data_IF_042932733668
#
_entry.id   IF_042932733668
#
_cell.length_a   1.000
_cell.length_b   1.000
_cell.length_c   1.000
_cell.angle_alpha   90.00
_cell.angle_beta   90.00
_cell.angle_gamma   90.00
#
_symmetry.space_group_name_H-M   'P 1'
#
loop_
_entity.id
_entity.type
_entity.pdbx_description
1 polymer ?
#
# COMPACT_ATOMS: atom_id res chain seq x y z
N UNK A 1 2.40 5.13 -9.28
CA UNK A 1 3.50 4.09 -9.62
C UNK A 1 3.88 3.91 -7.85
N UNK A 2 4.21 2.69 -7.09
CA UNK A 2 4.39 3.15 -5.59
C UNK A 2 5.72 1.71 -5.65
N UNK A 3 6.26 1.57 -4.87
CA UNK A 3 6.92 0.36 -4.31
C UNK A 3 6.45 -0.46 -3.14
N UNK A 4 6.00 -1.90 -3.34
CA UNK A 4 5.55 -2.47 -2.50
C UNK A 4 6.51 -3.78 -2.25
N UNK A 5 6.22 -4.06 -1.08
CA UNK A 5 6.99 -5.39 -0.64
C UNK A 5 5.23 -6.38 -0.19
N UNK A 6 5.61 -6.98 -0.89
CA UNK A 6 4.09 -8.19 -0.93
C UNK A 6 3.95 -8.89 0.33
N UNK A 7 3.31 -9.06 1.33
CA UNK A 7 3.05 -9.90 2.20
C UNK A 7 2.83 -11.41 2.03
N UNK A 8 2.93 -11.85 0.90
CA UNK A 8 2.71 -13.33 0.21
C UNK A 8 3.92 -13.93 -0.02
N UNK A 9 4.60 -12.87 -1.10
CA UNK A 9 5.80 -13.87 -1.91
C UNK A 9 6.95 -12.87 -1.01
N UNK A 10 6.87 -12.04 0.00
CA UNK A 10 8.11 -11.41 0.13
C UNK A 10 8.63 -10.47 -0.70
N UNK A 11 8.43 -10.61 -1.88
CA UNK A 11 9.43 -9.95 -2.91
C UNK A 11 8.90 -8.47 -3.18
N UNK A 12 10.02 -7.35 -3.19
CA UNK A 12 9.40 -6.13 -3.82
C UNK A 12 9.22 -5.70 -5.26
N UNK A 13 8.51 -4.93 -5.68
CA UNK A 13 7.98 -4.89 -6.67
C UNK A 13 7.35 -3.38 -6.46
N UNK A 14 7.24 -2.57 -7.87
CA UNK A 14 6.72 -1.75 -8.52
C UNK A 14 5.17 -1.75 -8.69
N UNK A 15 4.29 -1.52 -8.00
CA UNK A 15 2.63 -1.46 -8.19
C UNK A 15 2.73 0.04 -9.09
N UNK A 16 2.17 -0.64 -10.42
CA UNK A 16 1.07 0.40 -11.42
C UNK A 16 -0.17 0.58 -11.40
N UNK A 17 -0.83 1.46 -11.71
CA UNK A 17 -2.24 1.56 -11.69
C UNK A 17 -2.82 1.17 -12.36
N UNK A 18 -2.95 0.04 -13.38
CA UNK A 18 -3.28 -0.88 -14.35
C UNK A 18 -3.58 -2.33 -13.09
N UNK A 19 -2.90 -2.15 -11.92
CA UNK A 19 -2.89 -3.38 -11.16
C UNK A 19 -3.93 -2.51 -9.93
N UNK A 20 -4.17 -1.58 -9.66
CA UNK A 20 -5.25 -1.27 -8.71
C UNK A 20 -6.55 -1.66 -9.21
N UNK A 21 -7.32 -2.23 -8.12
CA UNK A 21 -8.39 -3.27 -8.28
C UNK A 21 -9.50 -2.18 -7.11
N UNK A 22 -9.20 -1.32 -6.15
CA UNK A 22 -10.05 -0.20 -5.94
C UNK A 22 -9.65 0.14 -5.10
N UNK A 23 -10.31 1.65 -4.83
CA UNK A 23 -9.89 2.93 -4.69
C UNK A 23 -11.34 3.39 -3.18
N UNK A 24 -10.56 3.43 -1.88
CA UNK A 24 -11.66 4.37 -0.93
C UNK A 24 -11.45 5.37 -0.31
N UNK A 25 -11.95 6.26 0.14
CA UNK A 25 -11.64 7.49 0.72
C UNK A 25 -11.85 7.18 2.34
N UNK A 26 -11.39 7.24 3.41
CA UNK A 26 -11.53 7.15 4.74
C UNK A 26 -11.51 8.45 5.64
N UNK A 27 -11.63 8.62 6.60
CA UNK A 27 -11.14 9.61 7.76
C UNK A 27 -9.71 9.40 7.86
N UNK A 28 -8.78 8.40 7.56
CA UNK A 28 -7.43 7.92 8.37
C UNK A 28 -5.97 7.60 6.63
N UNK A 29 -7.34 8.48 5.61
CA UNK A 29 -6.69 8.33 4.35
C UNK A 29 -7.26 7.56 3.15
N UNK A 30 -6.56 7.42 1.98
CA UNK A 30 -6.80 6.76 0.84
C UNK A 30 -6.63 5.42 0.70
N UNK A 31 -7.51 4.40 0.97
CA UNK A 31 -6.96 2.83 0.59
C UNK A 31 -7.04 2.62 -0.70
N UNK A 32 -5.89 1.62 -1.01
CA UNK A 32 -5.62 1.61 -2.68
C UNK A 32 -5.84 -0.27 -2.15
N UNK A 33 -6.63 -0.87 -2.98
CA UNK A 33 -6.61 -2.23 -3.33
C UNK A 33 -6.16 -2.49 -4.63
N UNK A 34 -5.12 -3.25 -4.30
CA UNK A 34 -4.60 -3.85 -5.54
C UNK A 34 -3.91 -5.31 -5.39
N UNK A 35 -3.63 -5.54 -6.46
CA UNK A 35 -3.14 -7.31 -7.12
C UNK A 35 -1.56 -7.08 -6.88
N UNK A 36 -0.49 -7.66 -6.05
CA UNK A 36 0.28 -7.57 -6.67
C UNK A 36 0.94 -9.10 -8.08
N UNK A 37 2.19 -8.39 -8.59
CA UNK A 37 2.55 -9.60 -9.31
C UNK A 37 2.54 -11.10 -9.57
N UNK A 38 2.28 -11.29 -8.12
CA UNK A 38 2.35 -13.08 -7.97
C UNK A 38 0.64 -13.31 -8.07
N UNK A 39 -0.27 -12.23 -8.34
CA UNK A 39 -2.02 -12.10 -7.84
C UNK A 39 -2.33 -12.03 -6.72
N UNK A 40 -1.67 -11.81 -5.50
CA UNK A 40 -2.14 -11.53 -4.30
C UNK A 40 -2.64 -10.66 -4.10
N UNK A 41 -3.82 -10.54 -3.48
CA UNK A 41 -4.47 -9.54 -3.14
C UNK A 41 -3.48 -8.36 -2.10
N UNK A 42 -3.53 -7.33 -2.15
CA UNK A 42 -3.21 -6.31 -1.29
C UNK A 42 -4.19 -5.30 -0.92
N UNK A 43 -3.95 -4.39 0.11
CA UNK A 43 -4.31 -3.51 0.37
C UNK A 43 -3.46 -2.43 0.92
N UNK A 44 -3.12 -0.70 0.83
CA UNK A 44 -2.39 -0.05 1.41
C UNK A 44 -2.81 1.23 1.54
N UNK A 45 -3.32 1.55 3.04
CA UNK A 45 -3.68 3.65 3.10
C UNK A 45 -2.11 3.94 2.59
N UNK A 46 -3.07 4.82 2.58
CA UNK A 46 -2.07 6.37 1.13
C UNK A 46 -2.87 7.74 1.99
N UNK A 47 -1.91 8.71 1.47
CA UNK A 47 -1.93 9.57 1.95
C UNK A 47 -1.54 10.43 2.99
N UNK A 48 -1.76 12.07 3.08
CA UNK A 48 -1.11 12.16 4.73
C UNK A 48 -1.44 11.60 6.07
N UNK A 49 -2.47 11.62 6.45
CA UNK A 49 -2.39 10.91 7.43
C UNK A 49 -1.63 9.53 7.63
N UNK A 50 -1.35 8.65 6.35
CA UNK A 50 -0.33 7.15 6.42
C UNK A 50 0.53 7.73 7.33
N UNK A 51 1.55 8.82 6.29
CA UNK A 51 2.76 9.08 7.03
C UNK A 51 3.10 9.43 8.18
N UNK A 52 1.92 10.38 9.09
CA UNK A 52 2.34 10.90 10.31
C UNK A 52 2.35 9.70 11.09
N UNK A 53 1.45 8.48 11.05
CA UNK A 53 1.79 7.32 11.47
C UNK A 53 3.12 6.45 11.63
N UNK A 54 3.90 6.81 10.44
CA UNK A 54 5.05 5.90 10.28
C UNK A 54 6.22 6.49 10.87
N UNK A 55 5.74 7.72 10.89
CA UNK A 55 7.06 8.76 11.51
C UNK A 55 7.42 7.89 13.46
N UNK A 56 6.33 7.80 13.78
CA UNK A 56 5.85 7.81 15.19
C UNK A 56 6.83 6.24 15.60
N UNK A 57 7.13 5.31 14.97
CA UNK A 57 7.77 4.32 14.96
C UNK A 57 9.15 3.97 14.82
N UNK A 58 9.74 4.69 14.72
CA UNK A 58 11.59 4.94 15.01
C UNK A 58 11.79 5.44 16.20
N UNK A 59 12.08 4.78 16.97
CA UNK A 59 12.60 4.75 18.21
C UNK A 59 13.15 3.26 18.43
N UNK A 60 14.76 2.70 18.24
CA UNK A 60 15.38 2.22 18.73
C UNK A 60 16.33 2.36 20.31
#
# INVERSE_FOLDING_TARGET
>A
MFAHTCTACSTRYLIFPSQVTGIRNSDEGITLDFLCWCDAPQSQLTGKAAGLRSRETVAA
#
